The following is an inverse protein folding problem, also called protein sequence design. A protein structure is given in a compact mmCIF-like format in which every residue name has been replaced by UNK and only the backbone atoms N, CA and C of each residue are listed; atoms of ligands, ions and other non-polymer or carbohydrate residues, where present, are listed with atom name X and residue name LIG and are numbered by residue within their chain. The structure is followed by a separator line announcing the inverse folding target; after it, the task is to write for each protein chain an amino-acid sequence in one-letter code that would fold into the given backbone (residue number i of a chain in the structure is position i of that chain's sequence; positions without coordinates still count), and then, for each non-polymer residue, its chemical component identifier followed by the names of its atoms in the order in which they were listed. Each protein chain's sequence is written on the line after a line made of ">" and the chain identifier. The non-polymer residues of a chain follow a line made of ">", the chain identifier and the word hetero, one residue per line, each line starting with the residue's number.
data_IF_377047727209
#
_entry.id   IF_377047727209
#
_cell.length_a   1.000
_cell.length_b   1.000
_cell.length_c   1.000
_cell.angle_alpha   90.00
_cell.angle_beta   90.00
_cell.angle_gamma   90.00
#
_symmetry.space_group_name_H-M   'P 1'
#
loop_
_entity.id
_entity.type
_entity.pdbx_description
1 polymer ?
#
# COMPACT_ATOMS: atom_id res chain seq x y z
N UNK A 1 28.22 -24.42 -3.43
CA UNK A 1 27.99 -24.89 -2.83
C UNK A 1 26.25 -25.04 -2.73
N UNK A 2 25.34 -25.51 -3.31
CA UNK A 2 24.39 -25.81 -3.39
C UNK A 2 23.77 -26.26 -2.54
N UNK A 3 23.17 -25.94 -1.48
CA UNK A 3 22.30 -26.24 -0.46
C UNK A 3 20.70 -26.87 -0.76
N UNK A 4 20.74 -27.80 -1.32
CA UNK A 4 19.91 -28.69 -2.24
C UNK A 4 19.09 -29.21 -0.89
N UNK A 5 17.52 -29.37 -0.88
CA UNK A 5 16.87 -30.22 0.34
C UNK A 5 17.44 -31.82 -0.50
N UNK A 6 16.35 -32.70 0.02
CA UNK A 6 16.38 -34.10 -0.10
C UNK A 6 15.52 -34.49 -1.57
N UNK A 7 15.19 -33.57 -2.26
CA UNK A 7 14.93 -33.91 -3.88
C UNK A 7 15.70 -33.04 -4.75
N UNK A 8 16.91 -32.19 -3.95
CA UNK A 8 17.28 -31.63 -5.35
C UNK A 8 16.99 -30.12 -5.37
N UNK A 9 15.84 -29.54 -4.56
CA UNK A 9 15.40 -28.47 -4.87
C UNK A 9 15.67 -27.39 -4.00
N UNK A 10 15.94 -26.44 -4.10
CA UNK A 10 16.56 -25.12 -2.98
C UNK A 10 15.21 -24.72 -1.79
N UNK A 11 15.70 -24.86 -0.99
CA UNK A 11 15.02 -24.95 0.13
C UNK A 11 13.69 -23.88 -0.12
N UNK A 12 12.64 -24.35 0.52
CA UNK A 12 11.06 -22.92 -0.24
C UNK A 12 11.46 -21.99 0.63
N UNK A 13 11.79 -22.17 2.10
CA UNK A 13 11.95 -21.27 2.84
C UNK A 13 12.95 -19.82 2.57
N UNK A 14 13.93 -20.08 1.37
CA UNK A 14 14.82 -19.29 1.18
C UNK A 14 13.86 -18.41 -0.03
N UNK A 15 13.58 -19.10 -0.86
CA UNK A 15 12.56 -18.32 -1.80
C UNK A 15 11.69 -17.57 -1.12
N UNK A 16 10.91 -18.14 -0.23
CA UNK A 16 10.04 -16.99 0.52
C UNK A 16 10.72 -15.92 1.60
N UNK A 17 11.66 -15.68 1.65
CA UNK A 17 12.61 -14.35 1.83
C UNK A 17 13.12 -13.97 0.79
N UNK A 18 13.31 -14.00 -0.22
CA UNK A 18 13.85 -13.25 -1.35
C UNK A 18 12.72 -12.86 -1.93
N UNK A 19 11.28 -12.75 -1.93
CA UNK A 19 10.64 -12.80 -1.81
C UNK A 19 9.59 -11.23 -1.27
N UNK A 20 9.72 -11.96 -0.10
CA UNK A 20 9.87 -10.83 1.46
C UNK A 20 10.16 -10.04 1.04
N UNK A 21 12.05 -9.96 0.58
CA UNK A 21 12.78 -8.60 0.34
C UNK A 21 12.19 -7.85 -0.14
N UNK A 22 11.81 -8.38 -1.63
CA UNK A 22 11.14 -7.77 -2.59
C UNK A 22 10.04 -6.89 -1.68
N UNK A 23 8.82 -7.28 -1.12
CA UNK A 23 7.81 -6.44 -0.52
C UNK A 23 8.88 -5.59 0.56
N UNK A 24 9.55 -6.18 1.35
CA UNK A 24 10.59 -5.09 2.31
C UNK A 24 10.71 -4.07 0.89
N UNK A 25 11.47 -3.81 0.40
CA UNK A 25 12.03 -2.78 -0.82
C UNK A 25 10.98 -2.30 -1.16
N UNK A 26 9.50 -2.44 -2.01
CA UNK A 26 7.99 -1.74 -1.87
C UNK A 26 8.12 -1.13 -0.91
N UNK A 27 7.97 -1.87 0.54
CA UNK A 27 7.66 -0.58 1.85
C UNK A 27 8.63 0.33 1.88
N UNK A 28 9.92 0.11 1.77
CA UNK A 28 10.90 1.03 2.17
C UNK A 28 10.86 1.78 1.35
N UNK A 29 10.68 1.82 -0.34
CA UNK A 29 10.44 2.91 -1.38
C UNK A 29 9.28 3.58 -1.49
N UNK A 30 8.23 3.06 -0.93
CA UNK A 30 7.05 3.29 -1.13
C UNK A 30 6.94 4.60 0.27
N UNK A 31 6.87 4.00 1.48
CA UNK A 31 6.46 4.99 2.77
C UNK A 31 7.89 5.78 3.84
N UNK A 32 9.08 5.46 2.71
CA UNK A 32 10.17 6.51 4.01
C UNK A 32 10.38 7.65 2.77
N UNK A 33 9.14 7.97 1.87
CA UNK A 33 9.45 9.19 1.18
C UNK A 33 8.74 10.34 1.91
N UNK A 34 7.50 9.86 2.58
CA UNK A 34 6.60 10.65 3.49
C UNK A 34 7.68 11.19 4.85
N UNK A 35 8.06 10.51 5.58
CA UNK A 35 9.14 11.32 6.57
C UNK A 35 10.20 12.17 6.58
N UNK A 36 10.20 12.09 4.99
CA UNK A 36 11.52 12.45 4.52
C UNK A 36 11.09 13.62 3.57
N UNK A 37 9.94 14.58 3.73
CA UNK A 37 9.54 15.50 2.74
C UNK A 37 9.79 16.92 3.46
N UNK A 38 10.51 17.02 4.77
CA UNK A 38 11.16 18.11 5.16
C UNK A 38 11.88 18.36 4.48
N UNK A 39 13.15 17.32 4.23
CA UNK A 39 14.47 16.91 3.40
C UNK A 39 14.77 17.20 2.21
N UNK A 40 13.55 16.41 1.91
CA UNK A 40 13.51 16.75 0.14
C UNK A 40 12.85 18.26 -0.38
N UNK A 41 12.24 19.28 0.24
CA UNK A 41 11.74 20.36 0.29
C UNK A 41 12.97 21.12 0.57
N UNK A 42 13.90 21.38 1.42
CA UNK A 42 14.90 21.77 1.70
C UNK A 42 15.93 21.92 0.46
N UNK A 43 15.80 20.42 -0.10
CA UNK A 43 16.83 19.76 -1.12
C UNK A 43 16.95 20.63 -2.45
N UNK A 44 15.55 20.91 -2.59
CA UNK A 44 14.91 21.62 -3.84
C UNK A 44 14.45 23.37 -3.88
N UNK A 45 14.34 23.68 -2.65
CA UNK A 45 13.90 24.86 -2.01
C UNK A 45 12.83 25.01 -2.71
N UNK A 46 11.48 23.81 -2.67
CA UNK A 46 10.21 24.20 -2.88
C UNK A 46 9.18 23.74 -1.80
N UNK A 47 7.93 24.07 -1.53
CA UNK A 47 6.96 24.03 -0.52
C UNK A 47 6.68 21.97 -0.51
N UNK A 48 6.29 21.90 0.84
CA UNK A 48 6.12 21.12 1.43
C UNK A 48 5.08 19.81 0.03
N UNK A 49 3.80 20.99 -0.04
CA UNK A 49 2.72 19.97 -0.67
C UNK A 49 3.97 20.03 -2.52
N UNK A 50 4.71 20.85 -2.83
CA UNK A 50 5.14 20.35 -4.05
C UNK A 50 6.25 19.07 -3.89
N UNK A 51 6.43 18.84 -2.89
CA UNK A 51 7.69 17.96 -2.56
C UNK A 51 6.52 16.71 -2.62
N UNK A 52 5.33 16.82 -2.18
CA UNK A 52 4.30 16.08 -2.28
C UNK A 52 3.94 15.51 -3.09
N UNK A 53 4.18 15.55 -4.53
CA UNK A 53 4.37 15.52 -5.95
C UNK A 53 4.90 14.14 -6.05
N UNK A 54 6.75 14.28 -5.30
CA UNK A 54 7.15 12.63 -5.68
C UNK A 54 6.42 12.03 -4.79
N UNK A 55 5.55 11.83 -4.16
CA UNK A 55 4.63 10.73 -3.23
C UNK A 55 3.55 10.03 -4.22
N UNK A 56 2.51 11.48 -4.59
CA UNK A 56 1.77 11.17 -5.25
C UNK A 56 2.20 10.57 -6.88
N UNK A 57 3.47 10.94 -7.41
CA UNK A 57 3.72 10.30 -8.77
C UNK A 57 3.58 8.80 -8.89
N UNK A 58 4.74 8.31 -7.43
CA UNK A 58 5.13 6.62 -6.96
C UNK A 58 3.67 5.98 -7.04
N UNK A 59 2.76 6.78 -6.64
CA UNK A 59 1.59 6.10 -6.56
C UNK A 59 0.57 5.86 -7.23
N UNK A 60 0.78 6.85 -8.11
CA UNK A 60 0.01 7.37 -10.09
C UNK A 60 1.21 5.87 -10.74
N UNK A 61 2.17 6.19 -10.52
CA UNK A 61 2.94 4.66 -11.05
C UNK A 61 2.36 3.29 -10.47
N UNK A 62 1.69 3.25 -9.94
CA UNK A 62 1.45 1.65 -9.17
C UNK A 62 -0.07 1.76 -9.96
N UNK A 63 -0.48 2.47 -9.44
CA UNK A 63 -1.86 2.33 -10.30
C UNK A 63 -2.02 1.94 -11.98
N UNK A 64 -0.78 2.69 -12.47
CA UNK A 64 -0.83 2.33 -14.01
C UNK A 64 -0.04 1.03 -14.13
N UNK A 65 1.43 1.09 -13.49
CA UNK A 65 1.86 -0.38 -13.63
C UNK A 65 1.26 -1.63 -13.16
N UNK A 66 0.82 -1.64 -12.33
CA UNK A 66 -0.33 -3.10 -12.07
C UNK A 66 -0.86 -3.33 -13.05
N UNK A 67 -1.99 -2.37 -13.78
CA UNK A 67 -2.56 -3.38 -15.01
C UNK A 67 -1.80 -3.21 -16.71
N UNK A 68 -1.00 -2.90 -16.18
CA UNK A 68 -0.28 -2.75 -17.79
C UNK A 68 1.06 -4.38 -17.32
N UNK A 69 1.68 -4.16 -16.76
CA UNK A 69 2.84 -5.49 -16.60
C UNK A 69 1.58 -6.81 -16.44
N UNK A 70 0.63 -6.75 -15.46
CA UNK A 70 -0.43 -7.86 -15.73
C UNK A 70 -0.48 -8.23 -16.84
N UNK A 71 -0.98 -7.25 -18.42
CA UNK A 71 -0.84 -7.26 -19.44
C UNK A 71 0.62 -8.56 -20.00
N UNK A 72 1.59 -7.35 -20.12
CA UNK A 72 2.62 -7.66 -20.74
C UNK A 72 3.38 -8.96 -19.82
N UNK A 73 3.30 -8.98 -18.58
CA UNK A 73 4.01 -10.24 -18.01
C UNK A 73 2.99 -11.67 -17.53
N UNK A 74 1.76 -11.60 -18.04
CA UNK A 74 0.36 -12.47 -17.80
C UNK A 74 1.24 -14.21 -17.99
N UNK A 75 1.77 -14.02 -19.08
CA UNK A 75 2.15 -15.71 -19.71
C UNK A 75 3.98 -15.81 -19.79
N UNK A 76 4.58 -14.35 -19.05
CA UNK A 76 6.35 -15.06 -18.36
C UNK A 76 6.23 -16.11 -17.50
N UNK A 77 7.62 -16.61 -17.33
CA UNK A 77 7.93 -17.53 -16.13
C UNK A 77 7.90 -16.64 -15.17
N UNK A 78 8.00 -16.77 -13.63
CA UNK A 78 7.65 -15.96 -12.57
C UNK A 78 9.02 -15.51 -11.85
N UNK A 79 10.08 -16.14 -12.39
CA UNK A 79 11.84 -15.65 -12.08
C UNK A 79 11.67 -14.51 -12.95
N UNK A 80 11.92 -14.63 -14.83
CA UNK A 80 11.93 -13.41 -15.79
C UNK A 80 11.02 -12.43 -14.94
N UNK A 81 9.62 -12.25 -14.57
CA UNK A 81 8.80 -11.43 -14.67
C UNK A 81 9.58 -10.44 -13.19
N UNK A 82 9.36 -10.97 -12.27
CA UNK A 82 10.17 -11.05 -10.67
C UNK A 82 11.15 -10.40 -11.19
N UNK A 83 12.04 -11.18 -11.61
CA UNK A 83 13.56 -10.04 -12.15
C UNK A 83 13.65 -9.06 -12.89
N UNK A 84 12.84 -8.87 -14.09
CA UNK A 84 12.26 -7.59 -14.79
C UNK A 84 12.16 -6.51 -13.39
N UNK A 85 11.04 -6.54 -12.82
CA UNK A 85 10.58 -5.79 -11.67
C UNK A 85 11.28 -5.18 -10.72
N UNK A 86 12.21 -5.82 -10.58
CA UNK A 86 13.25 -5.60 -9.43
C UNK A 86 14.44 -4.97 -10.06
N UNK A 87 14.60 -5.28 -11.09
CA UNK A 87 15.16 -4.45 -12.04
C UNK A 87 14.90 -2.84 -12.11
N UNK A 88 13.86 -2.88 -12.70
CA UNK A 88 13.12 -1.80 -12.70
C UNK A 88 13.25 -0.90 -11.10
N UNK A 89 13.02 -1.39 -10.06
CA UNK A 89 13.43 -0.77 -8.88
C UNK A 89 14.35 -0.03 -8.56
N UNK A 90 15.53 -1.14 -9.13
CA UNK A 90 16.74 -0.73 -8.89
C UNK A 90 17.34 0.55 -9.47
N UNK A 91 17.17 0.23 -10.91
CA UNK A 91 17.01 1.50 -11.81
C UNK A 91 16.58 2.82 -11.43
N UNK A 92 15.07 2.61 -11.30
CA UNK A 92 14.33 3.77 -10.98
C UNK A 92 14.79 4.44 -9.66
N UNK A 93 14.75 3.81 -8.32
CA UNK A 93 15.40 4.23 -7.23
C UNK A 93 17.04 4.82 -7.25
N UNK A 94 17.60 4.05 -8.11
CA UNK A 94 18.88 4.86 -8.05
C UNK A 94 19.07 6.21 -9.00
N UNK A 95 18.05 6.26 -10.10
CA UNK A 95 17.96 7.54 -10.66
C UNK A 95 17.39 8.66 -9.33
N UNK A 96 16.26 7.56 -8.97
CA UNK A 96 15.63 9.05 -7.90
C UNK A 96 16.69 9.58 -6.58
N UNK A 97 17.90 8.24 -6.52
CA UNK A 97 19.40 8.96 -5.76
C UNK A 97 19.59 9.89 -6.17
N UNK A 98 20.04 10.41 -7.32
CA UNK A 98 20.63 10.83 -8.32
C UNK A 98 20.02 12.42 -9.20
N UNK A 99 18.36 12.39 -8.85
CA UNK A 99 17.98 12.71 -9.21
C UNK A 99 18.42 14.67 -8.78
N UNK A 100 18.49 15.80 -9.57
CA UNK A 100 19.12 16.90 -9.86
C UNK A 100 18.31 18.33 -9.60
N UNK A 101 16.66 18.00 -9.58
CA UNK A 101 15.37 18.64 -9.99
C UNK A 101 14.34 18.13 -9.09
N UNK A 102 13.49 18.35 -8.46
CA UNK A 102 11.99 17.77 -8.14
C UNK A 102 11.45 17.03 -9.63
N UNK A 103 11.46 17.85 -10.77
CA UNK A 103 11.06 17.11 -11.95
C UNK A 103 11.19 15.76 -12.22
N UNK A 104 12.38 15.77 -11.84
CA UNK A 104 13.29 14.57 -12.13
C UNK A 104 13.26 13.55 -11.25
N UNK A 105 12.85 14.04 -10.03
CA UNK A 105 12.57 12.98 -9.15
C UNK A 105 11.09 11.96 -9.38
N UNK A 106 10.22 13.43 -9.38
CA UNK A 106 8.48 13.20 -9.48
C UNK A 106 9.02 12.03 -10.62
N UNK A 107 9.20 12.03 -11.65
CA UNK A 107 9.77 11.50 -12.96
C UNK A 107 9.78 9.91 -12.78
N UNK A 108 11.42 9.85 -11.60
CA UNK A 108 11.90 8.90 -11.48
C UNK A 108 11.07 7.85 -10.32
N UNK A 109 10.67 8.48 -9.42
CA UNK A 109 9.15 8.48 -8.39
C UNK A 109 8.18 7.45 -9.47
N UNK A 110 7.58 7.49 -9.95
CA UNK A 110 6.81 7.40 -11.24
C UNK A 110 6.78 6.14 -12.01
N UNK A 111 8.27 5.86 -12.11
CA UNK A 111 8.81 4.47 -12.63
C UNK A 111 9.03 3.97 -11.77
N UNK A 112 9.74 4.58 -10.37
CA UNK A 112 9.84 3.70 -9.44
C UNK A 112 8.62 2.27 -8.75
N UNK A 113 7.34 3.61 -9.51
CA UNK A 113 6.31 2.80 -8.52
C UNK A 113 5.69 2.05 -9.75
N UNK A 114 5.45 1.86 -11.17
CA UNK A 114 5.41 1.10 -12.19
C UNK A 114 5.25 -0.61 -11.90
N UNK A 115 6.57 -1.18 -11.39
CA UNK A 115 6.59 -2.72 -10.69
C UNK A 115 5.87 -3.04 -9.94
N UNK A 116 5.20 -2.11 -9.06
CA UNK A 116 4.94 -2.37 -7.36
C UNK A 116 3.50 -3.47 -7.80
N UNK A 117 2.56 -3.23 -7.68
CA UNK A 117 1.57 -4.08 -7.98
C UNK A 117 1.71 -5.36 -8.03
N UNK A 118 2.64 -5.33 -9.51
CA UNK A 118 3.10 -6.23 -10.46
C UNK A 118 3.78 -7.29 -9.59
N UNK A 119 4.95 -6.86 -8.89
CA UNK A 119 5.99 -7.59 -7.97
C UNK A 119 4.90 -7.92 -7.15
N UNK A 120 4.06 -7.27 -6.36
CA UNK A 120 3.72 -8.08 -5.53
C UNK A 120 2.63 -9.25 -5.23
N UNK A 121 1.57 -8.87 -6.32
CA UNK A 121 1.04 -9.75 -7.11
C UNK A 121 1.47 -11.02 -7.80
N UNK A 122 3.07 -11.27 -8.18
CA UNK A 122 3.63 -12.16 -9.08
C UNK A 122 4.39 -13.27 -7.66
N UNK A 123 4.84 -12.25 -6.39
CA UNK A 123 5.47 -12.84 -5.27
C UNK A 123 4.12 -13.72 -4.51
N UNK A 124 3.23 -13.36 -4.37
CA UNK A 124 2.29 -14.02 -3.61
C UNK A 124 1.29 -15.33 -4.73
N UNK A 125 1.51 -14.84 -5.51
CA UNK A 125 0.94 -16.13 -6.44
C UNK A 125 2.45 -16.96 -6.23
N UNK A 126 3.55 -16.68 -6.69
CA UNK A 126 4.40 -17.77 -6.64
C UNK A 126 4.26 -18.55 -5.06
N UNK A 127 4.50 -17.63 -4.16
CA UNK A 127 4.29 -18.36 -2.89
C UNK A 127 3.14 -19.30 -2.18
N UNK A 128 2.10 -18.62 -2.82
CA UNK A 128 1.00 -19.77 -2.97
C UNK A 128 0.92 -21.04 -3.70
N UNK A 129 1.76 -20.77 -5.28
CA UNK A 129 2.36 -21.92 -5.63
C UNK A 129 3.03 -22.89 -5.05
N UNK A 130 3.85 -22.54 -4.46
CA UNK A 130 5.03 -23.32 -3.43
C UNK A 130 3.91 -23.86 -2.76
N UNK A 131 3.34 -23.47 -1.62
CA UNK A 131 2.52 -23.62 -0.85
C UNK A 131 2.09 -25.43 -0.77
N UNK A 132 1.64 -26.07 -0.06
CA UNK A 132 0.59 -26.93 0.61
C UNK A 132 -0.64 -26.17 0.45
N UNK A 133 -1.46 -26.99 -0.64
CA UNK A 133 -2.52 -26.22 -0.32
C UNK A 133 -3.73 -25.85 1.04
N UNK A 134 -3.31 -26.71 2.11
CA UNK A 134 -3.85 -26.13 3.10
C UNK A 134 -2.65 -25.09 4.04
N UNK A 135 -1.81 -24.58 3.35
CA UNK A 135 -1.05 -23.38 3.84
C UNK A 135 -0.72 -22.30 3.24
N UNK A 136 -1.74 -22.02 1.91
CA UNK A 136 -1.45 -21.01 0.86
C UNK A 136 -0.73 -19.74 1.56
N UNK A 137 -2.61 -19.21 2.94
CA UNK A 137 -2.68 -18.10 3.21
C UNK A 137 -0.88 -17.94 4.33
N UNK A 138 -0.51 -18.73 4.87
CA UNK A 138 0.48 -18.74 5.88
C UNK A 138 1.32 -18.59 4.90
N UNK A 139 1.91 -18.74 3.50
CA UNK A 139 3.16 -18.73 2.79
C UNK A 139 3.04 -17.55 2.31
N UNK A 140 1.77 -17.31 1.64
CA UNK A 140 1.30 -15.52 1.04
C UNK A 140 1.60 -14.78 2.63
N UNK A 141 1.59 -14.99 3.59
CA UNK A 141 1.57 -14.00 5.13
C UNK A 141 3.09 -14.13 5.21
N UNK A 142 4.13 -14.89 4.93
CA UNK A 142 5.18 -14.77 4.95
C UNK A 142 6.00 -14.05 3.97
N UNK A 143 5.63 -13.72 2.69
CA UNK A 143 5.74 -12.56 2.00
C UNK A 143 5.15 -11.15 1.97
N UNK A 144 4.09 -11.00 2.52
CA UNK A 144 3.68 -9.99 3.40
C UNK A 144 4.35 -9.64 4.60
N UNK A 145 5.09 -10.19 5.24
CA UNK A 145 5.99 -9.80 6.33
C UNK A 145 7.15 -8.87 6.58
N UNK A 146 7.61 -9.13 4.63
CA UNK A 146 8.36 -7.84 4.25
C UNK A 146 7.86 -6.66 4.00
N UNK A 147 6.72 -6.38 3.91
CA UNK A 147 6.02 -5.19 4.03
C UNK A 147 6.16 -4.69 5.15
N UNK A 148 5.51 -5.44 6.55
CA UNK A 148 5.45 -5.13 7.58
C UNK A 148 6.42 -4.80 8.41
N UNK A 149 7.38 -5.72 8.38
CA UNK A 149 9.13 -5.29 8.64
C UNK A 149 9.23 -3.86 7.77
N UNK A 150 9.21 -3.57 6.89
CA UNK A 150 9.51 -2.78 6.58
C UNK A 150 8.90 -1.16 6.98
N UNK A 151 7.39 -1.31 7.72
CA UNK A 151 6.74 0.22 7.87
C UNK A 151 7.02 -0.13 9.43
N UNK A 152 7.49 -1.03 10.51
CA UNK A 152 7.88 -0.80 11.70
C UNK A 152 9.61 -0.39 11.96
N UNK A 153 10.11 -1.17 11.36
CA UNK A 153 11.38 -0.99 11.72
C UNK A 153 12.29 -0.31 10.29
N UNK A 154 12.10 -0.68 9.13
CA UNK A 154 12.43 -0.06 8.10
C UNK A 154 12.57 1.33 7.23
N UNK A 155 11.59 1.98 7.38
CA UNK A 155 10.83 3.20 7.52
C UNK A 155 11.91 3.88 8.54
N UNK A 156 11.51 3.80 9.86
CA UNK A 156 12.26 4.40 10.96
C UNK A 156 13.47 4.59 11.03
N UNK A 157 14.64 3.15 10.65
CA UNK A 157 15.79 2.94 10.49
C UNK A 157 16.29 4.14 9.41
N UNK A 158 15.30 4.15 7.91
CA UNK A 158 16.19 4.96 6.85
C UNK A 158 15.86 6.41 6.85
N UNK A 159 14.93 6.84 7.80
CA UNK A 159 14.20 8.15 8.18
C UNK A 159 15.39 8.93 8.85
N UNK A 160 15.96 7.92 9.79
CA UNK A 160 17.27 8.43 10.80
C UNK A 160 18.60 8.70 10.30
N UNK A 161 18.44 7.65 8.96
CA UNK A 161 19.66 7.74 7.84
C UNK A 161 19.65 9.21 7.04
N UNK A 162 18.31 9.31 6.52
CA UNK A 162 17.69 10.45 5.72
C UNK A 162 18.38 11.67 6.57
N UNK A 163 18.08 12.28 7.91
CA UNK A 163 17.95 12.60 8.86
C UNK A 163 20.05 13.48 9.41
N UNK A 164 20.30 12.40 9.38
CA UNK A 164 22.09 12.39 9.17
C UNK A 164 22.73 12.52 8.76
N UNK A 165 22.10 12.07 7.14
CA UNK A 165 22.94 12.20 6.15
C UNK A 165 22.91 13.23 5.35
N UNK A 166 21.60 12.25 4.10
CA UNK A 166 20.97 12.78 3.38
C UNK A 166 19.78 11.86 2.97
N UNK A 167 18.89 12.28 2.53
CA UNK A 167 17.73 11.87 2.00
C UNK A 167 18.03 10.74 0.25
N UNK A 168 18.94 11.09 0.07
CA UNK A 168 19.43 10.40 -1.14
C UNK A 168 20.13 8.81 -1.15
N UNK A 169 20.57 9.08 0.19
CA UNK A 169 21.56 7.56 0.61
C UNK A 169 20.94 6.78 1.19
N UNK A 170 19.49 7.13 1.17
CA UNK A 170 17.97 5.56 1.57
C UNK A 170 17.69 5.41 0.41
N UNK A 171 17.84 5.91 -0.56
CA UNK A 171 17.00 5.52 -2.04
C UNK A 171 18.03 4.80 -3.11
N UNK A 172 19.35 5.24 -2.52
CA UNK A 172 20.71 4.68 -2.88
C UNK A 172 20.60 3.12 -2.06
N UNK A 173 20.07 3.20 -0.74
CA UNK A 173 20.32 1.75 -0.33
C UNK A 173 19.34 0.91 -0.88
N UNK A 174 17.71 1.50 -1.03
CA UNK A 174 16.67 0.91 -1.56
C UNK A 174 17.02 0.21 -3.16
N UNK A 175 18.10 0.98 -3.67
CA UNK A 175 18.45 1.09 -4.89
C UNK A 175 19.38 -0.60 -4.79
N UNK A 176 20.54 -0.83 -3.81
CA UNK A 176 21.42 -1.67 -3.31
C UNK A 176 20.69 -3.06 -3.12
N UNK A 177 19.51 -2.59 -1.88
CA UNK A 177 18.81 -4.02 -1.84
C UNK A 177 18.22 -4.22 -3.11
N UNK A 178 17.41 -3.38 -3.57
CA UNK A 178 16.82 -4.01 -5.18
C UNK A 178 17.55 -4.58 -6.33
N UNK A 179 19.33 -3.99 -6.25
CA UNK A 179 20.41 -5.09 -6.92
C UNK A 179 20.43 -6.65 -6.29
N UNK A 180 20.73 -6.80 -4.47
CA UNK A 180 20.68 -7.60 -4.22
C UNK A 180 19.75 -8.72 -4.76
N UNK A 181 18.35 -8.33 -4.12
CA UNK A 181 17.16 -9.40 -4.76
C UNK A 181 17.11 -9.97 -6.00
N UNK A 182 17.63 -8.80 -7.05
CA UNK A 182 17.75 -9.11 -8.44
C UNK A 182 18.24 -10.44 -8.50
N UNK A 183 19.53 -10.50 -7.98
CA UNK A 183 20.75 -11.51 -8.24
C UNK A 183 19.89 -12.72 -7.14
N UNK A 184 19.65 -12.31 -6.30
CA UNK A 184 18.88 -13.68 -5.60
C UNK A 184 18.01 -14.39 -6.16
N UNK A 185 17.21 -13.33 -7.08
CA UNK A 185 15.96 -14.10 -7.61
C UNK A 185 16.62 -14.96 -9.22
N UNK A 186 17.45 -14.30 -9.63
CA UNK A 186 18.35 -14.75 -10.75
C UNK A 186 18.69 -16.51 -9.98
N UNK A 187 19.54 -16.42 -8.86
CA UNK A 187 20.00 -17.63 -8.70
C UNK A 187 19.35 -18.84 -7.82
N UNK A 188 17.79 -18.02 -6.85
CA UNK A 188 17.22 -18.75 -6.01
C UNK A 188 16.01 -19.10 -6.33
N UNK A 189 14.94 -18.33 -7.24
CA UNK A 189 14.00 -18.56 -7.53
C UNK A 189 13.89 -19.55 -8.47
N UNK A 190 13.14 -20.56 -8.80
CA UNK A 190 12.87 -21.77 -9.98
C UNK A 190 12.58 -20.92 -11.42
N UNK A 191 13.13 -21.35 -12.15
CA UNK A 191 13.26 -21.07 -13.70
C UNK A 191 12.23 -22.16 -13.89
N UNK A 192 10.68 -22.28 -13.60
CA UNK A 192 9.49 -23.05 -14.82
C UNK A 192 9.24 -22.59 -15.32
N UNK A 193 8.22 -22.71 -16.47
CA UNK A 193 7.63 -22.40 -17.82
C UNK A 193 5.84 -22.18 -16.75
N UNK A 194 4.92 -21.00 -17.41
CA UNK A 194 4.30 -20.93 -16.90
C UNK A 194 3.43 -21.70 -17.66
N UNK A 195 2.51 -22.71 -16.46
CA UNK A 195 1.56 -24.11 -16.73
C UNK A 195 0.16 -23.52 -16.40
N UNK A 196 0.21 -22.62 -16.76
CA UNK A 196 -1.55 -21.57 -16.60
C UNK A 196 -1.69 -20.57 -17.40
N UNK A 197 -1.74 -20.54 -18.20
CA UNK A 197 -2.80 -19.38 -19.20
C UNK A 197 -3.56 -18.50 -18.41
N UNK A 198 -3.75 -17.66 -18.49
CA UNK A 198 -4.59 -16.55 -17.58
C UNK A 198 -5.55 -15.95 -18.80
N UNK A 199 -6.49 -16.19 -18.66
CA UNK A 199 -7.68 -15.62 -19.37
C UNK A 199 -8.15 -14.40 -18.64
N UNK A 200 -8.11 -13.15 -19.63
CA UNK A 200 -8.23 -11.72 -18.78
C UNK A 200 -9.43 -11.89 -19.28
N UNK A 201 -10.31 -11.86 -20.37
CA UNK A 201 -11.59 -11.43 -20.59
C UNK A 201 -12.32 -11.68 -19.33
N UNK A 202 -12.78 -12.98 -18.62
CA UNK A 202 -13.27 -13.63 -17.47
C UNK A 202 -13.42 -12.27 -16.45
N UNK A 203 -11.89 -11.69 -16.12
CA UNK A 203 -11.66 -11.29 -14.85
C UNK A 203 -12.21 -9.94 -15.10
N UNK A 204 -12.30 -9.30 -16.23
CA UNK A 204 -12.97 -7.32 -16.42
C UNK A 204 -14.57 -7.87 -16.25
N UNK A 205 -14.95 -8.71 -16.01
CA UNK A 205 -16.39 -8.56 -15.86
C UNK A 205 -16.53 -8.37 -14.16
N UNK A 206 -15.75 -8.29 -13.39
CA UNK A 206 -15.49 -7.84 -12.15
C UNK A 206 -16.33 -6.71 -12.31
N UNK A 207 -15.32 -5.62 -12.91
CA UNK A 207 -15.46 -4.01 -13.60
C UNK A 207 -16.89 -3.82 -13.50
N UNK A 208 -18.09 -4.80 -14.19
CA UNK A 208 -19.48 -4.16 -14.54
C UNK A 208 -19.97 -4.25 -12.99
N UNK A 209 -19.83 -4.72 -11.60
CA UNK A 209 -20.32 -4.94 -10.21
C UNK A 209 -20.80 -3.65 -9.91
N UNK A 210 -21.22 -2.51 -9.68
CA UNK A 210 -21.61 -1.35 -9.29
C UNK A 210 -21.04 -1.39 -7.24
N UNK A 211 -21.43 -2.37 -6.68
CA UNK A 211 -20.95 -3.02 -5.68
C UNK A 211 -18.88 -3.08 -5.03
N UNK A 212 -18.79 -3.25 -6.32
CA UNK A 212 -17.26 -3.62 -6.39
C UNK A 212 -17.04 -1.88 -6.37
N UNK A 213 -17.39 -1.03 -6.85
CA UNK A 213 -16.70 0.12 -7.06
C UNK A 213 -17.28 1.36 -5.99
N UNK A 214 -18.20 0.69 -4.94
CA UNK A 214 -18.76 1.55 -3.73
C UNK A 214 -17.79 0.94 -2.73
N UNK A 215 -17.75 0.10 -2.60
CA UNK A 215 -16.69 -0.60 -1.56
C UNK A 215 -15.14 -0.38 -2.21
N UNK A 216 -14.80 -0.25 -3.17
CA UNK A 216 -13.56 0.48 -3.89
C UNK A 216 -13.20 2.17 -2.95
N UNK A 217 -14.58 2.42 -3.08
CA UNK A 217 -14.62 4.14 -3.05
C UNK A 217 -14.57 4.38 -1.59
N UNK A 218 -14.70 3.33 -0.30
CA UNK A 218 -14.25 3.15 0.62
C UNK A 218 -12.28 3.42 0.73
N UNK A 219 -11.69 2.88 0.12
CA UNK A 219 -10.49 3.02 -0.34
C UNK A 219 -10.01 4.02 -0.66
N UNK A 220 -9.95 4.11 -1.98
CA UNK A 220 -9.60 5.68 -2.48
C UNK A 220 -9.96 6.56 -1.88
N UNK A 221 -11.21 6.90 -0.94
CA UNK A 221 -11.47 8.32 -1.03
C UNK A 221 -11.05 8.16 0.84
N UNK A 222 -11.27 7.12 1.47
CA UNK A 222 -11.13 6.96 3.04
C UNK A 222 -9.75 6.86 3.54
N UNK A 223 -9.21 6.26 2.75
CA UNK A 223 -8.11 6.06 3.10
C UNK A 223 -6.49 6.98 2.60
N UNK A 224 -7.14 7.85 1.76
CA UNK A 224 -6.90 9.12 1.41
C UNK A 224 -6.88 10.20 2.61
N UNK A 225 -7.10 9.97 3.84
CA UNK A 225 -7.24 10.39 5.35
C UNK A 225 -5.91 10.22 5.79
N UNK A 226 -5.42 8.68 5.73
CA UNK A 226 -4.09 8.20 6.73
C UNK A 226 -3.33 8.43 5.85
N UNK A 227 -3.36 8.80 4.21
CA UNK A 227 -1.69 9.14 3.38
C UNK A 227 -1.69 10.70 3.14
N UNK A 228 -2.76 11.40 3.84
CA UNK A 228 -3.05 12.88 3.72
C UNK A 228 -2.15 13.30 5.35
N UNK A 229 -2.28 12.68 6.49
CA UNK A 229 -1.54 12.69 7.69
C UNK A 229 -0.03 12.14 7.66
N UNK A 230 0.41 11.17 7.04
CA UNK A 230 1.21 10.33 7.00
C UNK A 230 2.36 11.35 6.17
N UNK A 231 1.82 11.65 5.19
CA UNK A 231 2.79 12.16 4.56
C UNK A 231 3.13 13.68 4.98
N UNK A 232 2.64 14.29 5.91
CA UNK A 232 2.86 15.86 6.27
C UNK A 232 3.18 15.79 7.32
N UNK A 233 3.80 14.57 8.36
CA UNK A 233 3.40 14.54 9.81
C UNK A 233 4.62 14.69 10.55
N UNK A 234 5.90 14.54 9.16
CA UNK A 234 7.30 15.06 10.10
C UNK A 234 7.30 17.02 9.76
N UNK A 235 6.51 17.29 9.20
CA UNK A 235 6.73 19.07 9.07
C UNK A 235 5.57 19.36 9.85
N UNK A 236 4.72 18.42 10.30
CA UNK A 236 3.72 18.91 11.75
C UNK A 236 4.58 18.87 12.68
N UNK A 237 5.39 18.02 13.13
CA UNK A 237 6.11 17.89 14.23
C UNK A 237 7.20 18.40 14.30
N UNK A 238 8.02 19.08 12.94
CA UNK A 238 8.78 20.13 12.88
C UNK A 238 8.70 21.23 13.29
N UNK A 239 7.67 21.65 12.65
CA UNK A 239 6.94 23.12 12.82
C UNK A 239 5.99 23.37 13.74
N UNK A 240 4.76 22.91 14.32
CA UNK A 240 3.95 22.67 14.92
C UNK A 240 4.29 22.72 16.47
N UNK A 241 4.83 20.90 16.39
CA UNK A 241 5.22 20.37 17.79
C UNK A 241 6.39 20.70 18.13
N UNK A 242 6.98 21.44 17.24
CA UNK A 242 8.27 22.70 17.61
C UNK A 242 9.52 21.14 18.21
N UNK A 243 9.26 19.62 18.17
CA UNK A 243 9.90 18.69 18.10
C UNK A 243 11.09 18.01 17.38
N UNK A 244 12.09 17.56 18.32
CA UNK A 244 13.48 17.13 17.81
C UNK A 244 13.44 16.01 16.64
N UNK A 245 13.97 16.23 16.11
CA UNK A 245 13.81 15.30 14.51
C UNK A 245 13.60 13.50 14.28
N UNK A 246 14.05 13.42 15.98
CA UNK A 246 14.25 11.73 16.22
C UNK A 246 12.91 11.26 16.62
N UNK A 247 12.03 12.41 16.72
CA UNK A 247 10.58 12.22 17.14
C UNK A 247 9.84 11.32 16.06
N UNK A 248 10.37 12.38 14.77
CA UNK A 248 9.91 11.57 13.65
C UNK A 248 9.89 9.95 13.25
N UNK A 249 11.12 9.87 13.71
CA UNK A 249 11.20 7.75 13.46
C UNK A 249 10.37 7.36 14.80
N UNK A 250 9.98 7.81 15.79
CA UNK A 250 9.33 7.54 16.79
C UNK A 250 8.00 7.37 16.64
N UNK A 251 7.29 8.18 16.10
CA UNK A 251 5.73 8.45 14.84
C UNK A 251 5.23 7.45 14.06
N UNK A 252 6.67 7.39 13.33
CA UNK A 252 6.44 6.26 12.63
C UNK A 252 7.02 4.60 12.75
N UNK A 253 7.45 4.55 14.13
CA UNK A 253 7.25 3.47 14.65
C UNK A 253 5.67 2.96 15.58
N UNK A 254 5.38 3.76 15.82
CA UNK A 254 3.84 4.04 16.56
C UNK A 254 2.79 4.10 15.45
N UNK A 255 2.99 4.35 14.13
CA UNK A 255 2.24 4.34 13.42
C UNK A 255 2.34 2.66 12.53
N UNK A 256 3.17 2.26 12.52
CA UNK A 256 3.86 0.75 11.86
C UNK A 256 3.02 -0.43 13.15
N UNK A 257 2.94 0.14 15.13
CA UNK A 257 2.25 -0.82 15.70
C UNK A 257 0.94 -0.76 15.35
N UNK A 258 0.14 0.53 15.11
CA UNK A 258 -1.12 0.79 14.94
C UNK A 258 -1.14 0.07 13.71
N UNK A 259 -0.85 -0.11 12.95
CA UNK A 259 -1.38 -0.98 11.87
C UNK A 259 -1.01 -2.20 11.75
N UNK A 260 0.03 -2.58 12.46
CA UNK A 260 -0.44 -4.17 13.04
C UNK A 260 -1.65 -4.65 13.87
N UNK A 261 -1.63 -3.55 14.91
CA UNK A 261 -2.74 -4.32 15.60
C UNK A 261 -3.60 -3.75 15.08
N UNK A 262 -4.36 -2.58 14.08
CA UNK A 262 -5.36 -2.98 13.58
C UNK A 262 -5.64 -3.79 12.55
N UNK A 263 -4.65 -4.62 11.76
CA UNK A 263 -5.07 -5.31 11.05
C UNK A 263 -5.69 -6.99 11.77
N UNK A 264 -4.75 -7.01 12.90
CA UNK A 264 -5.15 -8.14 14.12
C UNK A 264 -7.01 -7.83 14.84
N UNK A 265 -6.80 -6.47 15.18
CA UNK A 265 -8.27 -6.37 15.64
C UNK A 265 -9.62 -6.04 14.72
N UNK A 266 -9.50 -5.22 13.83
CA UNK A 266 -10.01 -5.03 12.72
C UNK A 266 -10.60 -6.39 12.13
N UNK A 267 -9.40 -7.12 11.79
CA UNK A 267 -9.71 -8.39 11.24
C UNK A 267 -10.33 -9.02 12.26
N UNK A 268 -10.18 -9.57 13.37
CA UNK A 268 -11.49 -10.17 14.14
C UNK A 268 -12.46 -9.99 14.58
N UNK A 269 -12.82 -8.19 14.36
CA UNK A 269 -13.91 -7.47 14.94
C UNK A 269 -14.54 -7.87 13.21
N UNK A 270 -14.18 -7.92 12.47
CA UNK A 270 -14.97 -8.00 11.20
C UNK A 270 -15.17 -9.46 10.86
N UNK A 271 -14.76 -10.45 11.60
CA UNK A 271 -15.54 -12.10 11.77
C UNK A 271 -16.66 -11.85 12.05
N UNK A 272 -17.36 -10.79 13.23
CA UNK A 272 -18.39 -10.92 13.79
C UNK A 272 -19.52 -10.02 12.90
N UNK A 273 -18.69 -8.78 12.31
CA UNK A 273 -19.35 -7.83 11.41
C UNK A 273 -18.65 -6.74 10.65
N UNK A 274 -18.18 -7.51 9.08
CA UNK A 274 -17.21 -6.55 8.68
C UNK A 274 -17.83 -5.14 8.12
N UNK A 275 -19.04 -5.04 8.13
CA UNK A 275 -20.02 -3.75 7.84
C UNK A 275 -19.95 -3.23 8.99
N UNK A 276 -20.29 -3.75 9.82
CA UNK A 276 -20.46 -2.74 11.25
C UNK A 276 -18.76 -2.10 11.51
N UNK A 277 -17.78 -2.98 11.60
CA UNK A 277 -16.58 -2.83 11.85
C UNK A 277 -16.05 -1.68 11.03
N UNK A 278 -15.99 -1.50 9.99
CA UNK A 278 -15.79 -0.62 8.43
C UNK A 278 -16.22 0.51 9.08
N UNK A 279 -17.54 1.05 9.17
CA UNK A 279 -18.18 2.17 9.84
C UNK A 279 -17.82 2.55 11.34
N UNK A 280 -17.78 1.84 11.97
CA UNK A 280 -17.12 2.08 13.18
C UNK A 280 -15.44 2.88 13.39
N UNK A 281 -15.10 2.00 12.62
CA UNK A 281 -13.57 2.30 12.16
C UNK A 281 -13.22 3.52 11.35
N UNK A 282 -14.45 3.17 10.39
CA UNK A 282 -14.24 5.23 9.67
C UNK A 282 -14.28 5.93 10.12
N UNK A 283 -15.31 5.66 11.16
CA UNK A 283 -15.93 6.90 12.05
C UNK A 283 -14.71 7.44 13.15
N UNK A 284 -14.00 6.15 14.16
CA UNK A 284 -12.85 6.34 14.68
C UNK A 284 -11.77 7.52 14.27
N UNK A 285 -11.51 6.88 12.83
CA UNK A 285 -10.48 7.44 11.88
C UNK A 285 -10.61 9.02 12.02
N UNK A 286 -12.02 9.43 11.37
CA UNK A 286 -12.43 10.35 11.48
C UNK A 286 -12.04 11.48 12.71
N UNK A 287 -12.55 11.03 14.15
CA UNK A 287 -12.64 11.19 14.85
C UNK A 287 -11.24 11.60 15.48
N UNK A 288 -10.32 10.49 14.96
CA UNK A 288 -8.79 11.01 15.56
C UNK A 288 -7.91 11.90 14.65
N UNK A 289 -8.21 11.73 13.39
CA UNK A 289 -7.98 13.12 11.89
C UNK A 289 -8.47 14.58 12.74
N UNK A 290 -9.51 14.79 13.38
CA UNK A 290 -10.04 15.92 14.08
C UNK A 290 -9.19 16.20 15.07
N UNK A 291 -8.62 15.21 15.90
CA UNK A 291 -8.38 15.52 17.04
C UNK A 291 -6.89 15.81 16.97
N UNK A 292 -6.18 15.28 16.05
CA UNK A 292 -4.68 15.41 15.75
C UNK A 292 -4.45 16.90 15.58
N UNK A 293 -5.51 18.10 14.85
CA UNK A 293 -5.54 19.07 14.85
C UNK A 293 -5.06 19.76 16.24
N UNK A 294 -5.66 19.41 16.92
CA UNK A 294 -5.75 19.78 18.52
C UNK A 294 -4.90 19.41 19.45
N UNK A 295 -4.53 18.37 19.11
CA UNK A 295 -3.24 17.98 19.98
C UNK A 295 -1.88 17.56 19.34
N UNK A 296 -1.88 18.57 17.78
CA UNK A 296 -0.38 18.30 17.38
C UNK A 296 0.49 19.11 18.04
N UNK A 297 0.65 20.14 19.24
CA UNK A 297 1.35 20.72 20.23
C UNK A 297 2.03 19.98 20.87
N UNK A 298 1.02 18.79 21.05
CA UNK A 298 1.95 17.71 22.80
C UNK A 298 2.37 16.21 21.76
N UNK A 299 3.59 16.26 21.45
CA UNK A 299 4.25 15.14 20.94
C UNK A 299 3.56 13.97 21.65
N UNK A 300 3.21 13.62 22.89
CA UNK A 300 3.16 12.10 23.57
C UNK A 300 1.67 11.99 22.96
N UNK A 301 0.58 12.61 23.13
CA UNK A 301 -0.81 12.85 22.26
C UNK A 301 -0.61 12.58 20.98
N UNK A 302 0.39 13.27 20.14
CA UNK A 302 0.52 13.47 18.89
C UNK A 302 0.75 11.36 18.31
N UNK A 303 1.67 10.96 18.74
CA UNK A 303 1.75 9.82 18.89
C UNK A 303 0.89 8.82 19.22
N UNK A 304 0.06 9.26 20.00
CA UNK A 304 -1.02 8.27 20.53
C UNK A 304 -2.04 8.53 19.20
N UNK A 305 -2.32 9.88 18.50
CA UNK A 305 -2.92 9.70 17.53
C UNK A 305 -2.99 9.23 16.10
N UNK A 306 -1.17 8.96 16.11
CA UNK A 306 -0.39 8.46 14.73
C UNK A 306 -0.84 7.13 14.78
N UNK A 307 -0.16 6.32 16.11
CA UNK A 307 -1.08 5.01 16.24
C UNK A 307 -2.69 4.80 16.02
N UNK A 308 -3.75 5.48 16.48
CA UNK A 308 -4.44 5.20 16.02
C UNK A 308 -4.81 5.51 14.68
N UNK A 309 -4.68 6.26 13.75
CA UNK A 309 -4.72 6.69 12.44
C UNK A 309 -3.34 5.30 11.59
N UNK A 310 -2.49 4.92 11.98
CA UNK A 310 -2.21 3.66 11.44
C UNK A 310 -2.62 2.67 11.75
N UNK A 311 -3.98 2.24 13.24
CA UNK A 311 -4.51 1.49 13.42
C UNK A 311 -5.64 1.28 12.19
N UNK A 312 -6.04 2.15 11.86
CA UNK A 312 -7.41 2.47 10.47
C UNK A 312 -6.50 1.40 9.55
N UNK A 313 -5.81 1.38 9.51
CA UNK A 313 -4.96 1.01 8.24
C UNK A 313 -5.21 -1.05 8.27
N UNK A 314 -6.08 -1.21 9.19
CA UNK A 314 -6.48 -2.55 9.42
C UNK A 314 -7.97 -2.74 8.78
N UNK A 315 -8.11 -1.71 8.38
CA UNK A 315 -9.18 -1.62 7.57
C UNK A 315 -9.39 -2.35 6.12
N UNK A 316 -8.00 -2.05 5.36
CA UNK A 316 -7.28 -2.92 4.09
C UNK A 316 -7.58 -4.18 4.25
N UNK A 317 -7.66 -4.95 5.54
CA UNK A 317 -7.84 -6.60 5.46
C UNK A 317 -9.19 -6.46 5.26
N UNK A 318 -9.90 -5.98 5.98
CA UNK A 318 -11.33 -6.18 6.23
C UNK A 318 -12.16 -5.59 4.53
N UNK A 319 -11.81 -4.66 3.93
CA UNK A 319 -12.28 -4.58 2.64
C UNK A 319 -11.96 -5.45 1.48
N UNK A 320 -10.51 -6.01 1.56
CA UNK A 320 -9.98 -6.91 1.03
C UNK A 320 -10.81 -8.65 0.72
N UNK A 321 -11.20 -8.80 2.08
CA UNK A 321 -11.76 -10.00 2.01
C UNK A 321 -13.67 -9.30 1.83
N UNK A 322 -14.11 -8.53 1.92
CA UNK A 322 -15.21 -8.48 1.83
C UNK A 322 -15.67 -8.06 0.22
N UNK A 323 -14.67 -7.16 -0.35
CA UNK A 323 -14.60 -7.46 -1.93
C UNK A 323 -14.36 -9.11 -2.57
N UNK A 324 -13.74 -9.70 -2.00
CA UNK A 324 -13.21 -11.22 -2.88
C UNK A 324 -15.63 -11.66 -2.21
N UNK A 325 -15.38 -12.10 -1.20
CA UNK A 325 -16.90 -12.54 -1.30
C UNK A 325 -17.73 -11.95 -1.80
N UNK A 326 -17.49 -10.61 -2.67
CA UNK A 326 -18.48 -10.33 -3.56
C UNK A 326 -18.35 -10.92 -4.96
N UNK A 327 -17.28 -11.12 -5.43
CA UNK A 327 -17.17 -11.56 -6.72
C UNK A 327 -16.26 -12.92 -6.52
N UNK A 328 -16.92 -14.08 -6.42
CA UNK A 328 -15.62 -15.22 -6.27
C UNK A 328 -15.07 -15.65 -7.44
N UNK A 329 -15.44 -14.62 -8.95
CA UNK A 329 -14.65 -15.55 -10.20
C UNK A 329 -13.53 -14.40 -10.90
N UNK A 330 -13.16 -13.79 -10.05
CA UNK A 330 -11.86 -12.63 -10.12
C UNK A 330 -11.02 -12.59 -9.31
N UNK A 331 -11.03 -13.04 -7.86
CA UNK A 331 -10.07 -13.21 -7.13
C UNK A 331 -8.86 -12.33 -7.54
N UNK A 332 -7.84 -12.59 -8.64
CA UNK A 332 -6.83 -11.63 -9.15
C UNK A 332 -7.32 -10.52 -9.06
N UNK A 333 -8.35 -10.41 -10.08
CA UNK A 333 -7.96 -8.39 -10.23
C UNK A 333 -8.56 -7.72 -9.42
N UNK A 334 -9.64 -8.64 -8.60
CA UNK A 334 -9.93 -8.04 -7.12
C UNK A 334 -8.54 -7.34 -6.50
N UNK A 335 -7.56 -8.26 -6.25
CA UNK A 335 -6.20 -8.15 -5.16
C UNK A 335 -5.92 -6.98 -6.12
N UNK A 336 -5.12 -7.05 -7.26
CA UNK A 336 -5.09 -5.67 -7.85
C UNK A 336 -5.63 -4.43 -8.00
N UNK A 337 -7.16 -4.81 -7.89
CA UNK A 337 -8.13 -3.33 -7.83
C UNK A 337 -8.32 -2.63 -6.49
N UNK A 338 -7.69 -3.51 -5.88
CA UNK A 338 -7.57 -3.28 -4.31
C UNK A 338 -6.13 -2.38 -4.06
N UNK A 339 -5.25 -2.93 -5.00
CA UNK A 339 -4.07 -2.14 -4.84
C UNK A 339 -3.82 -0.95 -5.56
N UNK A 340 -4.43 -0.65 -6.48
CA UNK A 340 -4.97 0.12 -7.56
C UNK A 340 -5.63 1.37 -6.39
N UNK A 341 -6.99 1.06 -5.63
CA UNK A 341 -7.31 1.83 -5.10
C UNK A 341 -6.79 2.29 -4.09
N UNK A 342 -5.91 1.60 -3.73
CA UNK A 342 -4.89 2.21 -1.59
C UNK A 342 -3.86 3.16 -2.48
N UNK A 343 -3.11 2.83 -4.06
CA UNK A 343 -2.42 4.13 -4.62
C UNK A 343 -3.08 4.98 -4.76
N UNK A 344 -4.56 4.92 -5.22
CA UNK A 344 -5.16 6.20 -5.32
C UNK A 344 -5.22 6.88 -4.57
N UNK A 345 -5.84 6.13 -3.24
CA UNK A 345 -5.93 6.94 -2.29
C UNK A 345 -4.38 7.75 -1.66
N UNK A 346 -3.43 6.83 -1.89
CA UNK A 346 -2.22 7.28 -1.69
C UNK A 346 -1.45 8.90 -2.54
N UNK A 347 -1.98 8.63 -3.65
CA UNK A 347 -2.14 10.01 -4.88
C UNK A 347 -3.12 11.09 -3.76
N UNK A 348 -4.24 10.86 -3.78
CA UNK A 348 -4.99 12.27 -3.01
C UNK A 348 -4.61 12.76 -2.41
N UNK A 349 -4.72 11.81 -1.07
CA UNK A 349 -4.12 12.28 1.08
C UNK A 349 -2.95 13.30 0.73
N UNK A 350 -1.77 13.12 -0.35
CA UNK A 350 -0.96 13.86 -0.25
C UNK A 350 -0.97 15.62 -1.04
N UNK A 351 -1.73 15.07 -2.56
CA UNK A 351 -2.01 16.44 -3.18
C UNK A 351 -2.99 17.20 -2.45
N UNK A 352 -4.20 16.44 -1.87
CA UNK A 352 -5.22 17.11 -0.97
C UNK A 352 -4.49 17.77 -0.12
N UNK A 353 -4.24 17.43 0.96
CA UNK A 353 -3.16 17.64 1.83
C UNK A 353 -2.45 19.20 1.14
N UNK A 354 -1.51 18.97 -0.09
CA UNK A 354 -0.63 20.10 -0.44
C UNK A 354 -1.35 21.31 -1.18
N UNK A 355 -2.51 21.08 -1.44
CA UNK A 355 -3.49 21.97 -1.70
C UNK A 355 -4.17 22.83 -0.81
N UNK A 356 -4.48 22.14 0.14
CA UNK A 356 -4.93 22.88 1.41
C UNK A 356 -3.78 23.91 2.06
N UNK A 357 -2.73 22.95 2.40
CA UNK A 357 -1.51 24.22 2.46
C UNK A 357 -1.08 25.03 1.52
N UNK A 358 -1.38 25.04 0.54
CA UNK A 358 -1.23 26.08 -0.81
C UNK A 358 -2.16 27.09 -0.69
N UNK A 359 -3.31 26.96 0.03
CA UNK A 359 -4.51 27.95 0.66
C UNK A 359 -4.28 28.05 2.09
N UNK A 360 -3.34 28.15 2.62
CA UNK A 360 -2.31 29.19 3.65
C UNK A 360 -3.38 27.96 5.21
N UNK A 361 -3.57 27.12 5.29
CA UNK A 361 -3.76 26.19 5.96
C UNK A 361 -2.46 25.40 6.62
N UNK A 362 -2.40 25.29 8.13
CA UNK A 362 -1.04 25.33 8.78
C UNK A 362 -0.59 23.57 8.67
N UNK A 363 0.10 23.28 9.48
CA UNK A 363 0.96 21.59 8.98
C UNK A 363 -0.13 20.75 9.86
N UNK A 364 -0.30 21.26 10.98
CA UNK A 364 -1.72 19.94 11.63
C UNK A 364 -3.27 20.42 11.00
N UNK A 365 -3.36 21.84 10.40
CA UNK A 365 -4.45 21.41 9.87
C UNK A 365 -4.86 20.46 8.88
N UNK A 366 -3.71 19.88 8.07
CA UNK A 366 -3.70 18.62 7.58
C UNK A 366 -4.90 17.84 7.82
N UNK A 367 -4.40 17.34 9.70
CA UNK A 367 -6.01 16.99 10.12
C UNK A 367 -7.72 17.21 9.37
N UNK A 368 -7.99 18.29 9.02
CA UNK A 368 -8.92 18.61 8.31
C UNK A 368 -9.42 18.19 7.15
N UNK A 369 -8.42 18.14 6.62
CA UNK A 369 -8.72 17.39 5.04
C UNK A 369 -8.70 15.78 5.35
N UNK A 370 -7.54 15.18 6.21
CA UNK A 370 -8.04 13.74 6.44
C UNK A 370 -9.21 13.17 6.98
N UNK A 371 -9.93 14.66 8.03
CA UNK A 371 -10.87 13.87 8.52
C UNK A 371 -12.09 13.72 7.51
N UNK A 372 -11.96 14.98 6.50
CA UNK A 372 -13.14 15.12 5.29
C UNK A 372 -13.24 13.60 4.44
N UNK A 373 -11.51 13.26 3.87
CA UNK A 373 -11.36 11.93 3.45
C UNK A 373 -11.83 10.94 3.55
N UNK A 374 -11.92 10.96 5.29
CA UNK A 374 -12.18 9.46 5.61
C UNK A 374 -14.20 9.39 6.09
N UNK A 375 -14.83 10.89 6.57
CA UNK A 375 -15.82 10.83 6.08
C UNK A 375 -16.41 10.91 4.63
N UNK A 376 -15.95 11.11 3.71
CA UNK A 376 -16.08 10.38 2.56
C UNK A 376 -16.28 9.27 2.20
N UNK A 377 -15.02 8.16 3.03
CA UNK A 377 -14.97 6.94 3.68
C UNK A 377 -16.33 6.11 3.66
N UNK A 378 -16.52 7.01 4.40
CA UNK A 378 -17.63 6.45 5.19
C UNK A 378 -19.38 6.81 4.52
N UNK A 379 -19.45 7.92 3.75
CA UNK A 379 -20.53 8.17 2.45
C UNK A 379 -20.37 7.43 1.12
N UNK A 380 -18.79 6.34 1.39
CA UNK A 380 -19.00 5.20 0.34
C UNK A 380 -19.28 4.19 1.23
N UNK A 381 -19.08 4.16 2.42
CA UNK A 381 -19.83 2.78 3.25
C UNK A 381 -21.20 2.96 3.40
N UNK A 382 -21.88 3.76 3.55
CA UNK A 382 -23.12 3.63 3.61
C UNK A 382 -24.44 3.06 1.87
N UNK A 383 -23.59 4.11 1.06
CA UNK A 383 -23.66 3.64 -0.01
C UNK A 383 -23.49 2.20 -0.45
N UNK A 384 -22.38 1.44 0.19
CA UNK A 384 -22.10 0.46 0.08
C UNK A 384 -23.32 -0.63 0.80
N UNK A 385 -23.83 0.10 1.84
CA UNK A 385 -25.00 -0.40 2.31
C UNK A 385 -26.36 -0.84 2.39
N UNK A 386 -26.51 0.87 1.66
CA UNK A 386 -28.13 0.79 1.00
C UNK A 386 -27.94 -0.20 -0.63
N UNK A 387 -26.59 -0.49 -1.20
CA UNK A 387 -26.90 -1.05 -2.18
C UNK A 387 -26.95 -3.09 -2.09
N UNK A 388 -26.19 -3.06 -0.70
CA UNK A 388 -26.12 -4.40 -0.66
C UNK A 388 -27.61 -4.99 0.31
N UNK A 389 -28.19 -3.76 0.65
CA UNK A 389 -29.78 -4.28 1.02
C UNK A 389 -30.58 -4.03 -0.05
N UNK A 390 -30.55 -3.57 -0.92
CA UNK A 390 -31.10 -3.37 -2.20
C UNK A 390 -31.33 -4.81 -2.52
N UNK A 391 -30.01 -5.43 -2.93
CA UNK A 391 -29.62 -6.53 -3.67
C UNK A 391 -30.28 -7.83 -3.15
N UNK A 392 -30.43 -7.74 -1.56
CA UNK A 392 -30.86 -8.48 -0.86
C UNK A 392 -32.46 -9.12 -0.67
N UNK A 393 -33.85 -7.67 -0.91
CA UNK A 393 -34.50 -6.99 -1.06
C UNK A 393 -35.13 -7.58 -2.72
N UNK A 394 -34.28 -7.81 -3.37
CA UNK A 394 -34.89 -8.03 -4.74
C UNK A 394 -35.51 -9.20 -4.51
N UNK A 395 -36.72 -9.07 -5.39
CA UNK A 395 -37.39 -11.03 -5.22
C UNK A 395 -36.50 -11.95 -6.49
N UNK A 396 -36.61 -12.47 -5.87
CA UNK A 396 -35.69 -13.96 -6.69
C UNK A 396 -36.73 -14.19 -8.21
N UNK A 397 -35.63 -13.86 -9.39
CA UNK A 397 -36.26 -13.98 -10.16
C UNK A 397 -36.41 -15.89 -10.48
N UNK A 398 -37.68 -15.80 -10.08
CA UNK A 398 -37.95 -17.92 -10.45
C UNK A 398 -37.73 -18.07 -11.71
N UNK A 399 -38.20 -17.13 -12.71
CA UNK A 399 -37.79 -17.16 -14.31
C UNK A 399 -36.19 -18.08 -14.89
N UNK A 400 -35.21 -17.24 -13.98
CA UNK A 400 -33.99 -17.36 -14.74
C UNK A 400 -33.70 -18.61 -14.22
N UNK A 401 -33.98 -19.11 -13.18
CA UNK A 401 -34.22 -20.45 -12.47
C UNK A 401 -34.43 -21.71 -13.87
N UNK A 402 -35.55 -21.60 -14.40
CA UNK A 402 -36.23 -22.00 -15.23
C UNK A 402 -35.80 -22.16 -16.53
N UNK A 403 -35.00 -21.68 -17.04
CA UNK A 403 -34.95 -20.77 -18.47
C UNK A 403 -32.71 -21.88 -18.39
N UNK A 404 -32.12 -22.48 -17.36
CA UNK A 404 -31.10 -22.72 -17.23
C UNK A 404 -31.52 -24.36 -17.15
N UNK A 405 -32.24 -24.96 -17.07
CA UNK A 405 -32.60 -26.14 -17.01
C UNK A 405 -33.90 -27.15 -18.18
N UNK A 406 -33.52 -26.34 -19.22
CA UNK A 406 -34.26 -26.63 -20.87
C UNK A 406 -33.11 -26.59 -21.28
#
# INVERSE_FOLDING_TARGET
>A
MHHLDSQGRQPIGVILLVLALGTFILGLTEFSMMPMLPLISETFAVTPGQSGYAISAYAIGVVIGAPVFMLVCANMNKRNALAIFVAIMFVANGLSAMAQTLEQLVLFRLLSGLPHGAYFGTALLLAAQLAPAHRRASFMAKVFMGLTIATIVGVPLVTLIGQSLSWRYCLALVALLALIAFVLVLWLVPNQANKEHTHLGDQLEVLKNPLVWSILGIIIIGFGGVFCIYTYIADTILQVTQSAAVTISIAMVMFGIGCTLGNYVLGKAADHSALITTGAALLGATLFALLYVNVATNIYLLCGVIFFIGFSVGLGTVIQSLLMQVSPQGHAMIGALVQCAFNTANAIGPWAGGMALTYGLQMNETGYVSASLFAGGLVMWALSVVLLRRKAAAPVDYQQYATRRL
#
